data_IF_281719450485
#
_entry.id   IF_281719450485
#
_cell.length_a   1.000
_cell.length_b   1.000
_cell.length_c   1.000
_cell.angle_alpha   90.00
_cell.angle_beta   90.00
_cell.angle_gamma   90.00
#
_symmetry.space_group_name_H-M   'P 1'
#
loop_
_entity.id
_entity.type
_entity.pdbx_description
1 polymer ?
#
# COMPACT_ATOMS: atom_id res chain seq x y z
N UNK A 1 -10.63 -29.73 -11.65
CA UNK A 1 -10.30 -29.80 -10.52
C UNK A 1 -9.45 -28.50 -10.70
N UNK A 2 -9.28 -27.43 -10.14
CA UNK A 2 -8.13 -26.68 -10.53
C UNK A 2 -7.72 -26.81 -8.74
N UNK A 3 -6.07 -27.00 -8.75
CA UNK A 3 -5.22 -27.05 -7.59
C UNK A 3 -5.44 -25.67 -7.32
N UNK A 4 -6.07 -25.11 -6.20
CA UNK A 4 -5.51 -23.97 -5.21
C UNK A 4 -3.68 -23.70 -5.21
N UNK A 5 -3.66 -23.12 -5.52
CA UNK A 5 -1.90 -22.80 -5.50
C UNK A 5 -1.96 -22.03 -3.88
N UNK A 6 -0.66 -23.14 -3.15
CA UNK A 6 -0.89 -23.02 -1.72
C UNK A 6 0.41 -21.76 -1.14
N UNK A 7 0.18 -21.28 -0.50
CA UNK A 7 1.21 -20.38 0.00
C UNK A 7 2.56 -20.77 0.71
N UNK A 8 3.31 -20.06 -0.29
CA UNK A 8 4.76 -20.76 0.44
C UNK A 8 5.60 -20.08 1.62
N UNK A 9 5.97 -21.28 1.93
CA UNK A 9 6.48 -21.35 4.14
C UNK A 9 8.26 -21.45 3.43
N UNK A 10 9.22 -20.23 3.87
CA UNK A 10 10.62 -20.35 3.86
C UNK A 10 11.39 -20.55 5.13
N UNK A 11 12.20 -21.09 5.28
CA UNK A 11 12.66 -21.63 6.89
C UNK A 11 13.84 -21.06 7.34
N UNK A 12 14.56 -20.32 6.43
CA UNK A 12 15.90 -19.37 6.14
C UNK A 12 15.23 -17.62 5.48
N UNK A 13 15.31 -16.89 6.34
CA UNK A 13 14.72 -15.26 5.67
C UNK A 13 15.61 -14.12 6.73
N UNK A 14 16.56 -13.73 6.12
CA UNK A 14 17.30 -12.59 5.95
C UNK A 14 16.13 -11.31 6.06
N UNK A 15 16.44 -10.05 7.14
CA UNK A 15 15.48 -8.78 7.56
C UNK A 15 14.70 -8.35 6.13
N UNK A 16 15.52 -8.27 5.02
CA UNK A 16 14.80 -8.10 3.52
C UNK A 16 14.05 -9.06 2.65
N UNK A 17 14.27 -9.96 3.18
CA UNK A 17 13.29 -11.02 2.75
C UNK A 17 12.28 -11.25 3.50
N UNK A 18 12.00 -11.14 4.92
CA UNK A 18 11.07 -11.12 5.84
C UNK A 18 10.22 -10.01 5.66
N UNK A 19 10.69 -8.63 5.14
CA UNK A 19 9.94 -7.60 4.48
C UNK A 19 9.40 -8.00 3.35
N UNK A 20 9.94 -8.52 2.56
CA UNK A 20 9.52 -8.71 1.13
C UNK A 20 8.18 -9.97 1.11
N UNK A 21 8.23 -11.15 2.03
CA UNK A 21 7.44 -12.11 2.22
C UNK A 21 6.43 -11.65 3.01
N UNK A 22 6.20 -10.35 3.80
CA UNK A 22 5.25 -9.92 4.37
C UNK A 22 3.90 -9.50 3.19
N UNK A 23 5.01 -8.60 2.39
CA UNK A 23 4.04 -8.04 1.49
C UNK A 23 3.15 -9.03 0.41
N UNK A 24 4.42 -9.97 0.04
CA UNK A 24 3.63 -11.75 -0.66
C UNK A 24 2.47 -11.86 -0.09
N UNK A 25 2.88 -12.45 1.29
CA UNK A 25 1.48 -12.77 2.04
C UNK A 25 0.33 -11.95 2.12
N UNK A 26 0.70 -10.95 2.42
CA UNK A 26 -0.34 -10.31 2.30
C UNK A 26 -1.37 -9.78 0.91
N UNK A 27 -0.53 -9.95 -0.22
CA UNK A 27 -1.33 -9.91 -1.74
C UNK A 27 -1.39 -11.53 -2.09
N UNK A 28 -0.89 -11.96 -1.44
CA UNK A 28 -1.36 -13.25 -1.66
C UNK A 28 -2.84 -14.69 -0.66
N UNK A 29 -2.87 -13.42 -0.05
CA UNK A 29 -4.80 -13.58 0.75
C UNK A 29 -5.31 -12.69 -0.02
N UNK A 30 -4.75 -11.29 -0.34
CA UNK A 30 -6.16 -10.92 -1.19
C UNK A 30 -6.23 -10.87 -2.50
N UNK A 31 -5.36 -12.08 -3.11
CA UNK A 31 -5.69 -12.13 -4.40
C UNK A 31 -6.80 -13.33 -4.91
N UNK A 32 -7.77 -12.79 -5.26
CA UNK A 32 -8.97 -13.85 -5.57
C UNK A 32 -9.17 -14.61 -7.12
N UNK A 33 -8.00 -14.38 -7.60
CA UNK A 33 -7.40 -15.32 -9.11
C UNK A 33 -6.31 -16.22 -8.95
N UNK A 34 -6.40 -17.15 -9.12
CA UNK A 34 -5.59 -18.40 -9.06
C UNK A 34 -4.19 -18.18 -9.80
N UNK A 35 -4.71 -17.54 -11.01
CA UNK A 35 -2.94 -17.34 -11.85
C UNK A 35 -2.49 -16.38 -11.16
N UNK A 36 -3.07 -15.23 -10.47
CA UNK A 36 -2.11 -14.30 -9.74
C UNK A 36 -1.28 -14.81 -8.40
N UNK A 37 -2.09 -16.05 -8.08
CA UNK A 37 -1.47 -16.79 -6.75
C UNK A 37 -0.07 -17.22 -7.14
N UNK A 38 -0.42 -17.96 -8.57
CA UNK A 38 0.80 -18.99 -9.20
C UNK A 38 1.94 -17.63 -9.64
N UNK A 39 1.71 -16.54 -10.51
CA UNK A 39 2.46 -15.44 -10.06
C UNK A 39 3.41 -14.65 -9.07
N UNK A 40 2.85 -14.96 -7.96
CA UNK A 40 3.26 -14.37 -6.75
C UNK A 40 4.54 -15.46 -6.18
N UNK A 41 3.85 -17.10 -6.51
CA UNK A 41 4.67 -17.60 -6.20
C UNK A 41 6.18 -18.03 -6.50
N UNK A 42 6.00 -18.09 -8.17
CA UNK A 42 7.11 -17.34 -8.99
C UNK A 42 8.29 -16.40 -8.57
N UNK A 43 7.60 -15.34 -8.64
CA UNK A 43 8.14 -13.97 -8.08
C UNK A 43 8.66 -14.14 -6.46
N UNK A 44 8.28 -15.04 -5.67
CA UNK A 44 8.85 -14.83 -4.47
C UNK A 44 10.16 -15.83 -4.24
N UNK A 45 9.43 -16.93 -4.97
CA UNK A 45 10.49 -18.24 -5.22
C UNK A 45 11.98 -17.21 -6.29
N UNK A 46 11.80 -17.20 -7.35
CA UNK A 46 12.90 -16.11 -7.56
C UNK A 46 13.49 -15.26 -7.33
N UNK A 47 13.27 -14.71 -6.04
CA UNK A 47 13.61 -13.74 -4.80
C UNK A 47 14.45 -14.55 -4.23
N UNK A 48 14.12 -15.52 -3.82
CA UNK A 48 14.78 -16.30 -2.89
C UNK A 48 15.93 -16.74 -3.75
N UNK A 49 15.91 -17.44 -4.71
CA UNK A 49 17.08 -17.85 -5.74
C UNK A 49 17.98 -16.89 -5.61
N UNK A 50 17.91 -15.46 -5.59
CA UNK A 50 18.56 -14.53 -5.77
C UNK A 50 18.27 -14.19 -7.35
N UNK A 51 17.63 -14.65 -8.31
CA UNK A 51 17.15 -14.16 -9.69
C UNK A 51 16.92 -13.18 -10.03
N UNK A 52 16.20 -12.56 -8.98
CA UNK A 52 15.27 -11.04 -9.41
C UNK A 52 15.93 -10.35 -8.11
N UNK A 53 16.47 -8.84 -8.07
CA UNK A 53 16.37 -7.76 -7.31
C UNK A 53 15.08 -7.54 -6.32
N UNK A 54 15.16 -7.25 -5.22
CA UNK A 54 14.22 -6.30 -4.29
C UNK A 54 13.36 -5.28 -5.24
N UNK A 55 13.59 -4.28 -6.01
CA UNK A 55 12.98 -3.61 -6.38
C UNK A 55 12.29 -4.21 -7.66
N UNK A 56 12.82 -5.17 -8.29
CA UNK A 56 12.09 -5.69 -9.52
C UNK A 56 10.46 -6.60 -8.89
N UNK A 57 11.32 -7.14 -7.64
CA UNK A 57 9.86 -7.79 -6.88
C UNK A 57 9.23 -6.75 -6.12
N UNK A 58 9.06 -5.64 -6.07
CA UNK A 58 8.37 -4.72 -5.76
C UNK A 58 7.48 -4.21 -6.55
N UNK A 59 8.40 -3.78 -8.20
CA UNK A 59 7.78 -2.89 -9.16
C UNK A 59 6.56 -4.51 -9.38
N UNK A 60 6.80 -6.15 -9.39
CA UNK A 60 5.91 -6.95 -10.06
C UNK A 60 5.20 -7.28 -9.09
N UNK A 61 5.19 -6.88 -7.44
CA UNK A 61 3.95 -6.45 -7.11
C UNK A 61 3.24 -5.63 -6.80
N UNK A 62 3.33 -4.57 -7.53
CA UNK A 62 2.58 -3.30 -7.41
C UNK A 62 1.62 -3.22 -8.64
N UNK A 63 1.49 -4.18 -9.29
CA UNK A 63 1.04 -4.35 -10.97
C UNK A 63 -0.43 -4.20 -10.47
N UNK A 64 -1.05 -4.43 -9.09
CA UNK A 64 -2.41 -4.43 -8.63
C UNK A 64 -2.41 -3.16 -7.90
N UNK A 65 -1.86 -2.98 -7.80
CA UNK A 65 -2.47 -1.38 -7.07
C UNK A 65 -2.37 -0.13 -8.37
N UNK A 66 -3.76 0.16 -8.44
CA UNK A 66 -3.76 1.75 -9.35
C UNK A 66 -3.21 2.48 -9.51
N UNK A 67 -2.09 2.61 -10.19
CA UNK A 67 -1.14 3.83 -9.72
C UNK A 67 -2.03 5.43 -9.75
N UNK A 68 -2.91 5.16 -9.96
CA UNK A 68 -4.07 6.91 -9.98
C UNK A 68 -4.26 7.47 -8.67
N UNK A 69 -3.84 6.59 -7.49
CA UNK A 69 -3.68 7.12 -6.22
C UNK A 69 -2.66 7.10 -5.34
N UNK A 70 -1.67 6.57 -5.56
CA UNK A 70 -0.59 6.36 -4.98
C UNK A 70 0.25 7.48 -4.10
N UNK A 71 -0.33 8.75 -5.17
CA UNK A 71 0.99 9.82 -4.18
C UNK A 71 -0.54 10.68 -4.58
N UNK A 72 -1.51 11.02 -4.47
CA UNK A 72 -2.78 12.24 -4.18
C UNK A 72 -2.26 13.04 -3.05
N UNK A 73 -1.77 14.20 -3.73
CA UNK A 73 -1.13 14.82 -2.14
C UNK A 73 -2.56 15.41 -2.06
N UNK A 74 -2.44 14.77 -0.82
CA UNK A 74 -3.64 15.37 0.57
C UNK A 74 -3.58 16.93 0.01
N UNK A 75 -4.75 17.46 -0.32
CA UNK A 75 -4.85 19.30 -0.73
C UNK A 75 -4.89 19.63 1.08
N UNK A 76 -4.27 20.20 1.82
CA UNK A 76 -4.68 20.80 3.11
C UNK A 76 -5.61 22.07 2.52
N UNK A 77 -7.09 21.99 2.72
CA UNK A 77 -7.74 23.13 2.63
C UNK A 77 -7.40 24.10 3.79
N UNK A 78 -6.85 24.97 3.44
CA UNK A 78 -7.05 26.29 4.64
C UNK A 78 -7.71 27.66 4.19
N UNK A 79 -7.99 28.41 4.62
CA UNK A 79 -9.09 29.53 4.79
C UNK A 79 -7.50 30.58 4.49
N UNK A 80 -8.03 31.69 3.78
CA UNK A 80 -7.16 33.21 3.37
C UNK A 80 -7.55 33.78 5.10
N UNK A 81 -6.38 34.10 5.60
CA UNK A 81 -6.01 35.15 6.83
C UNK A 81 -7.28 35.79 6.67
N UNK A 82 -7.82 36.45 5.92
CA UNK A 82 -8.59 37.49 6.13
C UNK A 82 -9.67 36.80 6.37
N UNK A 83 -10.44 36.05 6.04
CA UNK A 83 -11.88 35.09 6.08
C UNK A 83 -12.10 34.61 7.57
N UNK A 84 -10.43 33.94 7.48
CA UNK A 84 -10.27 33.77 9.23
C UNK A 84 -10.80 34.64 9.97
N UNK A 85 -9.97 35.61 9.91
CA UNK A 85 -10.28 36.66 10.96
C UNK A 85 -11.57 37.02 11.30
N UNK A 86 -12.23 37.47 10.07
CA UNK A 86 -13.71 38.14 10.08
C UNK A 86 -14.45 37.02 10.49
N UNK A 87 -14.07 35.16 10.67
CA UNK A 87 -14.98 34.47 11.10
C UNK A 87 -14.97 34.64 12.38
N UNK A 88 -13.27 34.49 13.03
CA UNK A 88 -13.17 34.73 14.54
C UNK A 88 -14.07 36.02 15.11
N UNK A 89 -13.89 37.03 14.33
CA UNK A 89 -14.78 38.41 15.13
C UNK A 89 -15.87 38.63 14.99
N UNK A 90 -16.82 37.77 14.34
CA UNK A 90 -18.33 37.34 14.07
C UNK A 90 -18.39 36.22 15.47
N UNK A 91 -17.70 35.21 15.51
CA UNK A 91 -18.14 34.29 16.74
C UNK A 91 -17.58 34.80 18.14
N UNK A 92 -16.78 35.78 17.92
CA UNK A 92 -16.32 36.28 19.01
C UNK A 92 -17.60 37.57 19.71
N UNK A 93 -17.96 38.28 18.53
CA UNK A 93 -18.99 39.00 18.78
C UNK A 93 -20.34 38.04 19.50
N UNK A 94 -20.75 36.81 18.53
CA UNK A 94 -22.05 36.20 19.29
C UNK A 94 -21.88 35.60 20.81
N UNK A 95 -20.41 35.26 21.26
CA UNK A 95 -19.97 35.04 22.33
C UNK A 95 -19.78 35.93 23.19
N UNK A 96 -20.40 36.87 23.26
CA UNK A 96 -20.21 38.40 23.71
C UNK A 96 -21.64 39.03 24.46
N UNK A 97 -22.63 38.50 22.96
CA UNK A 97 -24.00 38.61 23.23
C UNK A 97 -24.87 37.61 23.46
N UNK A 98 -24.33 36.52 23.39
CA UNK A 98 -25.15 35.32 23.80
C UNK A 98 -24.94 34.82 25.39
#
# INVERSE_FOLDING_TARGET
MSESAKKLSFKSMDFKFMAAYNQYSEKFEAAADEDRKTELNDVITKLHDEKISYPDFYNTLDRDIDDRNRFHRDKINTSRKFAYRENERKVDRIRRHK
#
